data_IF_319522909976
#
_entry.id   IF_319522909976
#
_cell.length_a   1.000
_cell.length_b   1.000
_cell.length_c   1.000
_cell.angle_alpha   90.00
_cell.angle_beta   90.00
_cell.angle_gamma   90.00
#
_symmetry.space_group_name_H-M   'P 1'
#
loop_
_entity.id
_entity.type
_entity.pdbx_description
1 polymer ?
#
# COMPACT_ATOMS: atom_id res chain seq x y z
N UNK A 1 22.72 17.88 -5.42
CA UNK A 1 21.39 16.51 -5.41
C UNK A 1 22.45 15.66 -5.64
N UNK A 2 23.06 14.55 -5.05
CA UNK A 2 23.64 13.61 -5.92
C UNK A 2 22.68 12.89 -6.58
N UNK A 3 23.43 12.76 -7.53
CA UNK A 3 22.88 11.77 -8.87
C UNK A 3 22.67 10.31 -8.32
N UNK A 4 21.37 9.97 -8.07
CA UNK A 4 21.04 8.50 -7.67
C UNK A 4 21.63 8.07 -9.24
N UNK A 5 22.69 6.78 -9.36
CA UNK A 5 22.72 6.27 -10.14
C UNK A 5 21.53 4.88 -10.44
N UNK A 6 21.42 4.95 -11.83
CA UNK A 6 20.21 3.99 -11.97
C UNK A 6 20.86 3.20 -13.02
N UNK A 7 20.04 1.79 -13.02
CA UNK A 7 20.05 1.04 -14.08
C UNK A 7 19.13 0.83 -14.81
N UNK A 8 19.35 0.34 -16.38
CA UNK A 8 17.74 -0.06 -17.07
C UNK A 8 17.17 -1.35 -16.05
N UNK A 9 15.71 -0.96 -16.11
CA UNK A 9 15.11 -2.19 -15.20
C UNK A 9 15.31 -3.28 -15.92
N UNK A 10 14.97 -4.42 -15.49
CA UNK A 10 14.78 -5.70 -16.26
C UNK A 10 13.94 -6.52 -15.80
N UNK A 11 12.64 -7.06 -16.09
CA UNK A 11 11.86 -8.08 -15.58
C UNK A 11 12.20 -9.16 -14.97
N UNK A 12 12.01 -10.00 -14.24
CA UNK A 12 12.65 -10.72 -14.02
C UNK A 12 11.60 -11.68 -13.49
N UNK A 13 10.31 -11.56 -13.74
CA UNK A 13 9.24 -12.38 -13.75
C UNK A 13 8.01 -11.76 -14.50
N UNK A 14 8.12 -12.40 -15.78
CA UNK A 14 6.56 -11.52 -16.80
C UNK A 14 5.43 -12.17 -16.49
N UNK A 15 4.93 -12.25 -15.89
CA UNK A 15 3.44 -12.60 -14.99
C UNK A 15 2.72 -11.65 -15.34
N UNK A 16 2.64 -11.01 -16.73
CA UNK A 16 1.50 -9.79 -17.14
C UNK A 16 0.51 -9.73 -16.11
N UNK A 17 0.41 -9.14 -14.62
CA UNK A 17 -0.66 -8.42 -13.77
C UNK A 17 -1.54 -8.25 -14.62
N UNK A 18 -2.52 -8.03 -14.05
CA UNK A 18 -3.89 -7.11 -14.72
C UNK A 18 -3.45 -5.60 -13.91
N UNK A 19 -3.28 -5.61 -12.53
CA UNK A 19 -3.25 -4.75 -11.48
C UNK A 19 -2.11 -5.14 -10.60
N UNK A 20 -0.72 -4.96 -10.88
CA UNK A 20 0.36 -5.50 -10.26
C UNK A 20 0.65 -4.30 -9.19
N UNK A 21 0.70 -4.60 -7.42
CA UNK A 21 1.01 -3.54 -6.80
C UNK A 21 1.01 -4.80 -5.49
N UNK A 22 1.29 -3.81 -4.11
CA UNK A 22 1.81 -3.98 -3.00
C UNK A 22 2.98 -4.38 -2.99
N UNK A 23 4.07 -4.07 -3.19
CA UNK A 23 5.67 -4.94 -3.28
C UNK A 23 6.00 -5.15 -1.69
N UNK A 24 6.15 -6.40 -1.36
CA UNK A 24 6.65 -6.21 -0.04
C UNK A 24 7.84 -7.21 0.14
N UNK A 25 9.16 -6.95 0.24
CA UNK A 25 10.23 -7.59 0.79
C UNK A 25 9.91 -8.58 1.87
N UNK A 26 10.03 -9.97 2.18
CA UNK A 26 10.14 -10.66 3.58
C UNK A 26 11.43 -11.18 3.45
N UNK A 27 12.44 -10.75 4.64
CA UNK A 27 13.67 -11.10 4.39
C UNK A 27 14.12 -12.51 5.20
N UNK A 28 13.00 -12.85 6.18
CA UNK A 28 13.01 -14.77 6.05
C UNK A 28 12.68 -15.49 5.23
N UNK A 29 11.97 -15.21 4.20
CA UNK A 29 11.83 -15.83 2.75
C UNK A 29 12.67 -15.31 1.63
N UNK A 30 13.61 -14.88 1.61
CA UNK A 30 14.41 -14.39 1.05
C UNK A 30 13.22 -14.00 -0.03
N UNK A 31 12.41 -13.19 -0.27
CA UNK A 31 11.10 -13.53 -1.02
C UNK A 31 10.75 -12.32 -0.95
N UNK A 32 10.82 -11.44 -2.54
CA UNK A 32 9.45 -10.49 -2.70
C UNK A 32 8.03 -10.99 -3.03
N UNK A 33 7.34 -10.54 -2.41
CA UNK A 33 5.88 -10.67 -2.43
C UNK A 33 5.32 -9.30 -3.32
N UNK A 34 4.13 -9.67 -3.75
CA UNK A 34 2.93 -8.46 -4.41
C UNK A 34 1.87 -9.21 -4.92
N UNK A 35 0.90 -8.09 -5.08
CA UNK A 35 -0.40 -9.13 -5.03
C UNK A 35 -0.61 -8.60 -6.66
N UNK A 36 -1.85 -9.20 -7.63
CA UNK A 36 -2.78 -9.08 -8.27
C UNK A 36 -3.62 -8.40 -8.44
N UNK A 37 -4.65 -7.60 -7.93
CA UNK A 37 -5.65 -6.45 -7.69
C UNK A 37 -6.83 -7.53 -8.47
N UNK A 38 -6.87 -7.34 -9.26
CA UNK A 38 -8.01 -7.82 -10.70
C UNK A 38 -7.81 -9.20 -10.12
N UNK A 39 -6.73 -9.82 -10.55
CA UNK A 39 -6.98 -11.26 -10.72
C UNK A 39 -6.94 -12.25 -9.30
N UNK A 40 -6.93 -11.36 -8.26
CA UNK A 40 -7.10 -12.31 -6.59
C UNK A 40 -6.19 -12.37 -6.38
N UNK A 41 -4.80 -12.08 -6.66
CA UNK A 41 -3.69 -13.27 -6.48
C UNK A 41 -2.53 -12.39 -5.77
N UNK A 42 -2.18 -13.59 -4.89
CA UNK A 42 -0.83 -12.95 -4.37
C UNK A 42 0.36 -13.74 -4.43
N UNK A 43 0.99 -13.18 -5.34
CA UNK A 43 2.54 -13.30 -5.76
C UNK A 43 3.42 -13.22 -5.18
N UNK A 44 4.40 -14.69 -5.15
CA UNK A 44 5.85 -14.64 -4.07
C UNK A 44 7.36 -15.34 -5.30
N UNK A 45 8.18 -14.25 -4.95
CA UNK A 45 9.63 -14.43 -5.91
C UNK A 45 10.37 -14.70 -4.77
N UNK A 46 11.27 -16.03 -5.01
CA UNK A 46 12.10 -15.86 -4.17
C UNK A 46 13.51 -15.41 -4.73
N UNK A 47 14.14 -14.95 -3.99
CA UNK A 47 15.62 -14.18 -4.88
C UNK A 47 16.35 -15.06 -5.10
N UNK A 48 16.90 -15.53 -4.18
CA UNK A 48 17.91 -16.71 -4.27
C UNK A 48 17.72 -18.09 -5.06
N UNK A 49 16.47 -18.40 -5.16
CA UNK A 49 16.58 -19.97 -5.44
C UNK A 49 15.53 -19.58 -7.28
N UNK A 50 14.80 -18.62 -7.37
CA UNK A 50 13.99 -18.18 -8.47
C UNK A 50 12.17 -19.03 -7.90
N UNK A 51 12.11 -19.73 -7.21
CA UNK A 51 11.22 -19.87 -6.76
C UNK A 51 10.00 -19.13 -7.10
N UNK A 52 9.15 -19.65 -8.07
CA UNK A 52 7.65 -18.71 -7.91
C UNK A 52 6.54 -19.58 -7.22
N UNK A 53 5.80 -18.95 -6.48
CA UNK A 53 4.57 -18.81 -6.01
C UNK A 53 3.02 -17.89 -6.04
N UNK A 54 2.05 -18.52 -6.57
CA UNK A 54 1.27 -17.60 -6.57
C UNK A 54 -0.12 -18.33 -5.45
N UNK A 55 -0.85 -17.63 -4.80
CA UNK A 55 -1.53 -17.68 -3.97
C UNK A 55 -3.15 -17.39 -4.53
N UNK A 56 -4.55 -17.65 -4.89
CA UNK A 56 -5.37 -17.40 -4.99
C UNK A 56 -6.62 -17.03 -3.86
N UNK A 57 -6.64 -15.66 -3.75
CA UNK A 57 -7.88 -15.07 -2.98
C UNK A 57 -8.99 -15.05 -3.45
N UNK A 58 -10.32 -14.78 -2.82
CA UNK A 58 -11.81 -14.78 -3.17
C UNK A 58 -12.29 -13.15 -3.35
N UNK A 59 -11.57 -11.98 -2.86
CA UNK A 59 -11.59 -10.89 -3.23
C UNK A 59 -10.28 -10.09 -3.35
N UNK A 60 -10.51 -9.07 -3.84
CA UNK A 60 -9.71 -8.24 -4.66
C UNK A 60 -8.63 -7.88 -3.07
N UNK A 61 -7.52 -8.22 -3.50
CA UNK A 61 -6.55 -7.49 -2.38
C UNK A 61 -5.33 -6.87 -2.61
N UNK A 62 -5.97 -5.62 -2.08
CA UNK A 62 -5.00 -4.14 -2.27
C UNK A 62 -3.46 -4.33 -2.08
N UNK A 63 -3.48 -4.94 -0.80
CA UNK A 63 -1.91 -4.99 -0.35
C UNK A 63 -1.67 -6.42 0.69
N UNK A 64 -0.18 -6.24 0.94
CA UNK A 64 -0.11 -7.55 1.77
C UNK A 64 1.15 -7.12 3.11
N UNK A 65 0.80 -7.18 4.32
CA UNK A 65 1.93 -7.03 5.27
C UNK A 65 2.12 -8.13 5.92
N UNK A 66 3.28 -8.67 6.34
CA UNK A 66 4.10 -9.45 6.67
C UNK A 66 3.76 -9.42 8.26
N UNK A 67 3.75 -10.41 9.10
CA UNK A 67 3.39 -10.52 10.59
C UNK A 67 4.66 -11.24 11.66
N UNK A 68 4.65 -12.58 10.59
CA UNK A 68 5.85 -13.69 11.53
C UNK A 68 5.46 -14.86 10.51
N UNK A 69 6.25 -15.83 10.27
CA UNK A 69 6.51 -17.30 9.24
C UNK A 69 5.69 -17.09 8.02
N UNK A 70 4.94 -17.75 8.20
CA UNK A 70 3.67 -17.39 6.62
C UNK A 70 2.52 -16.58 7.09
N UNK A 71 2.20 -15.83 7.94
CA UNK A 71 1.13 -15.37 8.64
C UNK A 71 0.70 -13.74 8.41
N UNK A 72 0.26 -13.38 7.21
CA UNK A 72 0.30 -12.50 6.69
C UNK A 72 -0.98 -11.42 6.85
N UNK A 73 -1.37 -10.22 7.12
CA UNK A 73 -2.34 -9.71 6.70
C UNK A 73 -2.77 -9.24 5.25
N UNK A 74 -3.67 -9.57 4.86
CA UNK A 74 -4.23 -9.06 3.22
C UNK A 74 -5.50 -7.60 3.67
N UNK A 75 -5.12 -7.19 2.85
CA UNK A 75 -6.07 -5.78 2.71
C UNK A 75 -6.69 -6.15 1.46
N UNK A 76 -8.09 -7.00 1.87
CA UNK A 76 -8.96 -7.42 1.17
C UNK A 76 -10.59 -6.50 0.96
N UNK A 77 -10.83 -6.43 -0.17
CA UNK A 77 -12.17 -5.56 -0.25
C UNK A 77 -13.52 -5.90 0.79
N UNK A 78 -13.31 -5.17 1.68
CA UNK A 78 -14.36 -4.77 2.40
C UNK A 78 -13.73 -5.38 3.96
N UNK A 79 -12.70 -5.98 4.14
CA UNK A 79 -11.84 -6.81 4.98
C UNK A 79 -10.45 -6.32 5.39
N UNK A 80 -9.82 -6.24 6.55
CA UNK A 80 -8.69 -7.12 6.80
C UNK A 80 -8.43 -8.76 7.26
N UNK A 81 -7.73 -9.38 6.93
CA UNK A 81 -7.78 -10.57 7.55
C UNK A 81 -6.52 -11.15 7.34
N UNK A 82 -6.12 -11.66 8.54
CA UNK A 82 -5.16 -12.35 9.32
C UNK A 82 -4.99 -13.99 8.48
N UNK A 83 -4.48 -14.50 7.84
CA UNK A 83 -4.10 -15.38 7.44
C UNK A 83 -2.22 -16.43 7.16
N UNK A 84 -2.68 -17.15 7.63
CA UNK A 84 -1.44 -18.25 7.18
C UNK A 84 -1.21 -18.63 5.61
N UNK A 85 -0.20 -18.23 4.88
CA UNK A 85 -0.55 -18.34 3.61
C UNK A 85 0.00 -19.58 2.63
N UNK A 86 0.71 -20.44 3.88
CA UNK A 86 1.04 -22.25 3.50
C UNK A 86 -0.03 -23.18 3.51
N UNK A 87 -0.56 -22.74 4.93
CA UNK A 87 -2.12 -24.15 5.18
C UNK A 87 -3.01 -23.23 4.85
N UNK A 88 -3.47 -21.79 4.25
CA UNK A 88 -4.63 -21.16 4.09
C UNK A 88 -5.58 -20.95 5.18
N UNK A 89 -5.03 -21.38 6.24
CA UNK A 89 -6.08 -21.09 7.57
C UNK A 89 -6.30 -19.71 7.90
N UNK A 90 -7.72 -19.10 7.64
CA UNK A 90 -7.69 -17.62 8.28
C UNK A 90 -8.13 -17.55 9.73
N UNK A 91 -7.12 -16.92 10.12
CA UNK A 91 -6.60 -16.41 12.25
C UNK A 91 -8.30 -15.53 11.95
N UNK A 92 -7.97 -14.40 11.60
CA UNK A 92 -8.81 -13.35 12.08
C UNK A 92 -9.17 -12.39 10.73
N UNK A 93 -10.54 -12.26 10.63
CA UNK A 93 -11.19 -10.63 9.94
C UNK A 93 -11.56 -9.77 10.51
N UNK A 94 -11.29 -8.74 9.88
CA UNK A 94 -12.11 -7.60 10.79
C UNK A 94 -12.29 -6.16 9.36
N UNK A 95 -13.81 -6.35 9.72
CA UNK A 95 -14.79 -5.88 8.36
C UNK A 95 -14.09 -4.20 8.62
N UNK A 96 -13.99 -3.53 7.05
CA UNK A 96 -13.96 -2.49 6.81
C UNK A 96 -14.92 -1.75 5.61
N UNK A 97 -15.56 -0.63 6.53
CA UNK A 97 -16.12 -0.08 6.20
C UNK A 97 -17.66 -0.65 5.90
N UNK A 98 -17.85 -1.70 6.88
CA UNK A 98 -19.78 -2.76 5.94
C UNK A 98 -20.68 -2.26 5.12
N UNK A 99 -20.91 -1.24 5.71
CA UNK A 99 -21.76 -0.35 5.17
C UNK A 99 -21.28 0.10 3.50
N UNK A 100 -20.25 0.71 3.28
CA UNK A 100 -19.84 1.32 1.76
C UNK A 100 -19.58 -0.11 0.81
N UNK A 101 -20.61 -1.03 0.19
CA UNK A 101 -20.28 -2.64 0.08
C UNK A 101 -19.51 -2.52 -1.45
N UNK A 102 -19.39 -1.26 -1.89
CA UNK A 102 -18.15 -1.00 -2.97
C UNK A 102 -17.06 -0.30 -2.96
N UNK A 103 -16.70 -0.03 -1.88
CA UNK A 103 -15.25 0.44 -1.57
C UNK A 103 -14.52 -1.19 -1.26
N UNK A 104 -12.96 -0.58 -1.63
CA UNK A 104 -12.03 -1.92 -1.82
C UNK A 104 -10.77 -1.23 -0.72
N UNK A 105 -10.44 -1.98 0.04
CA UNK A 105 -8.92 -1.58 0.40
C UNK A 105 -7.32 -1.10 -0.59
N UNK A 106 -6.72 -0.38 -0.65
CA UNK A 106 -6.11 -0.12 -1.89
C UNK A 106 -4.93 -0.29 -1.76
N UNK A 107 -3.95 0.92 -0.81
CA UNK A 107 -2.58 0.73 -0.37
C UNK A 107 -2.54 0.64 1.12
N UNK A 108 -1.54 -0.13 1.34
CA UNK A 108 -1.17 0.11 2.89
C UNK A 108 0.23 -0.50 3.52
N UNK A 109 0.50 -0.05 4.57
CA UNK A 109 2.17 -0.15 5.25
C UNK A 109 2.42 -0.12 6.83
N UNK A 110 3.22 -0.88 6.96
CA UNK A 110 3.42 -0.77 8.50
C UNK A 110 4.29 0.69 8.90
N UNK A 111 3.98 1.31 10.01
CA UNK A 111 4.51 2.61 10.44
C UNK A 111 6.02 1.64 11.24
N UNK A 112 6.78 2.37 11.77
CA UNK A 112 8.09 2.20 12.35
C UNK A 112 7.97 1.66 13.62
N UNK A 113 6.74 2.01 13.76
CA UNK A 113 5.86 1.51 15.73
C UNK A 113 5.07 0.33 15.12
N UNK A 114 5.33 -0.50 13.69
CA UNK A 114 4.78 -2.08 13.51
C UNK A 114 3.04 -1.50 13.80
N UNK A 115 2.62 -0.43 13.45
CA UNK A 115 0.88 -0.26 13.11
C UNK A 115 1.03 -0.34 11.59
N UNK A 116 -0.25 -1.16 11.40
CA UNK A 116 -1.01 -0.84 10.15
C UNK A 116 -1.07 0.37 9.42
N UNK A 117 -1.05 0.94 8.38
CA UNK A 117 -2.22 1.71 7.78
C UNK A 117 -2.56 1.58 7.25
N UNK A 118 -4.05 1.75 6.05
CA UNK A 118 -3.82 1.36 4.61
C UNK A 118 -5.46 2.54 4.32
N UNK A 119 -5.38 2.65 3.12
CA UNK A 119 -6.69 3.55 2.34
C UNK A 119 -7.49 2.66 1.86
N UNK A 120 -8.70 3.10 1.99
CA UNK A 120 -9.87 2.85 1.09
C UNK A 120 -10.14 3.55 -0.24
N UNK A 121 -10.59 2.77 -0.67
CA UNK A 121 -11.65 3.91 -2.34
C UNK A 121 -12.95 2.81 -2.63
N UNK A 122 -13.27 3.77 -3.53
CA UNK A 122 -14.36 3.14 -4.37
C UNK A 122 -13.88 2.73 -5.49
N UNK A 123 -14.05 0.95 -5.64
CA UNK A 123 -13.69 0.34 -6.50
C UNK A 123 -14.37 0.57 -8.03
N UNK A 124 -15.13 1.44 -8.43
CA UNK A 124 -15.51 1.53 -9.54
C UNK A 124 -14.63 2.80 -10.32
N UNK A 125 -13.84 3.52 -9.30
CA UNK A 125 -13.21 4.64 -9.62
C UNK A 125 -14.11 5.76 -9.94
N UNK A 126 -15.16 6.04 -9.45
CA UNK A 126 -16.36 6.95 -10.00
C UNK A 126 -15.31 8.42 -9.33
N UNK A 127 -16.05 9.56 -9.68
CA UNK A 127 -15.44 10.52 -9.05
C UNK A 127 -16.37 11.26 -7.65
N UNK A 128 -15.86 9.98 -6.92
CA UNK A 128 -16.65 10.42 -5.15
C UNK A 128 -15.41 10.01 -4.21
N UNK A 129 -15.41 11.14 -3.51
CA UNK A 129 -14.77 10.75 -2.36
C UNK A 129 -15.16 10.24 -0.91
N UNK A 130 -15.43 8.48 -0.88
CA UNK A 130 -15.46 8.09 -0.35
C UNK A 130 -14.73 6.82 0.35
N UNK A 131 -13.11 7.19 0.26
CA UNK A 131 -12.19 6.99 0.86
C UNK A 131 -11.47 7.33 2.09
N UNK A 132 -10.75 6.61 2.64
CA UNK A 132 -10.59 6.98 3.94
C UNK A 132 -9.48 6.33 4.65
N UNK A 133 -9.04 7.10 5.13
CA UNK A 133 -7.34 6.77 5.96
C UNK A 133 -7.48 6.39 6.87
N UNK A 134 -6.97 4.74 7.72
CA UNK A 134 -6.90 3.87 8.65
C UNK A 134 -5.53 3.45 9.36
N UNK A 135 -5.84 3.65 10.78
CA UNK A 135 -4.68 2.94 11.42
C UNK A 135 -5.33 1.41 12.34
N UNK A 136 -4.71 0.55 12.03
CA UNK A 136 -4.78 -0.80 12.52
C UNK A 136 -3.37 -0.74 13.90
N UNK A 137 -3.51 -0.93 14.85
CA UNK A 137 -2.47 -0.98 16.40
C UNK A 137 -2.11 -2.35 16.35
N UNK A 138 -1.19 -2.48 17.24
CA UNK A 138 -1.06 -4.17 17.98
C UNK A 138 -2.22 -4.76 18.12
N UNK A 139 -2.93 -4.05 19.01
CA UNK A 139 -4.03 -4.75 19.77
C UNK A 139 -5.20 -4.78 18.99
N UNK A 140 -4.91 -4.58 17.51
CA UNK A 140 -5.89 -4.37 16.50
C UNK A 140 -7.51 -3.56 16.54
N UNK A 141 -6.78 -2.84 17.47
CA UNK A 141 -7.96 -1.56 17.32
C UNK A 141 -7.63 -0.70 16.18
N UNK A 142 -9.02 -0.94 15.03
CA UNK A 142 -8.86 0.25 14.00
C UNK A 142 -9.70 1.52 14.61
N UNK A 143 -8.70 2.76 13.90
CA UNK A 143 -8.91 4.06 14.20
C UNK A 143 -9.21 4.56 12.86
N UNK A 144 -10.04 5.57 12.32
CA UNK A 144 -10.07 6.21 11.08
C UNK A 144 -9.85 7.85 11.23
N UNK A 145 -8.30 7.73 10.48
CA UNK A 145 -7.35 9.23 10.76
C UNK A 145 -7.83 10.48 10.05
N UNK A 146 -8.00 9.66 8.82
CA UNK A 146 -8.58 10.52 7.86
C UNK A 146 -9.96 10.41 6.60
N UNK A 147 -10.75 10.97 5.96
CA UNK A 147 -11.12 10.80 4.95
C UNK A 147 -11.63 11.51 3.95
N UNK A 148 -12.49 10.97 3.00
CA UNK A 148 -12.90 12.29 1.67
C UNK A 148 -11.84 12.31 0.33
N UNK A 149 -11.34 11.07 0.25
CA UNK A 149 -10.06 10.45 -0.37
C UNK A 149 -10.94 10.11 -1.75
N UNK A 150 -10.35 9.81 -2.31
CA UNK A 150 -11.27 9.38 -3.77
C UNK A 150 -10.17 8.22 -4.11
N UNK A 151 -9.08 8.43 -4.58
CA UNK A 151 -7.97 6.94 -4.14
C UNK A 151 -6.78 7.44 -3.51
N UNK A 152 -6.93 6.38 -2.37
CA UNK A 152 -5.66 6.64 -1.17
C UNK A 152 -4.96 5.78 -1.72
N UNK A 153 -3.76 6.61 -2.01
CA UNK A 153 -2.06 6.02 -1.83
C UNK A 153 -0.72 5.82 -1.08
N UNK A 154 0.28 5.85 -0.56
CA UNK A 154 0.99 5.50 0.62
C UNK A 154 0.41 4.72 1.93
N UNK A 155 0.98 4.99 2.79
CA UNK A 155 1.46 6.13 2.81
C UNK A 155 3.00 5.52 3.08
N UNK A 156 3.84 6.33 3.55
CA UNK A 156 5.78 6.30 3.14
C UNK A 156 5.97 7.46 4.59
N UNK A 157 6.56 6.46 5.92
CA UNK A 157 6.59 7.39 7.00
C UNK A 157 8.27 7.64 7.00
N UNK A 158 8.65 9.14 7.60
CA UNK A 158 9.45 9.64 7.98
C UNK A 158 9.78 9.12 9.34
N UNK A 159 8.85 8.94 9.99
CA UNK A 159 8.59 8.64 11.44
C UNK A 159 7.10 8.52 12.04
N UNK A 160 7.61 7.79 13.19
CA UNK A 160 6.00 7.33 14.42
C UNK A 160 4.91 8.58 13.65
N UNK A 161 5.10 10.19 13.53
CA UNK A 161 3.93 10.94 13.63
C UNK A 161 4.22 11.62 12.00
N UNK A 162 5.06 11.11 11.25
CA UNK A 162 5.13 12.12 10.29
C UNK A 162 5.13 10.61 8.80
N UNK A 163 4.72 11.35 7.97
CA UNK A 163 4.22 10.57 6.81
C UNK A 163 3.64 11.18 5.58
N UNK A 164 4.74 10.76 4.43
CA UNK A 164 3.56 10.96 2.90
C UNK A 164 2.62 10.31 2.59
N UNK A 165 1.28 10.94 2.18
CA UNK A 165 0.31 10.45 1.82
C UNK A 165 -0.74 10.78 -0.02
N UNK A 166 -0.80 10.69 -0.32
CA UNK A 166 -1.54 10.98 -1.75
C UNK A 166 -3.00 10.88 -1.55
N UNK A 167 -3.91 11.65 -2.68
CA UNK A 167 -5.55 11.32 -3.25
C UNK A 167 -4.46 11.25 -4.63
N UNK A 168 -4.66 10.17 -5.26
CA UNK A 168 -4.00 10.29 -6.41
C UNK A 168 -4.70 11.29 -7.50
N UNK A 169 -6.04 11.16 -7.65
CA UNK A 169 -6.78 12.34 -8.72
C UNK A 169 -5.88 13.10 -8.42
N UNK A 170 -5.90 14.55 -7.63
CA UNK A 170 -5.73 15.29 -6.93
C UNK A 170 -3.97 15.81 -7.47
N UNK A 171 -3.60 14.50 -7.37
CA UNK A 171 -2.26 14.89 -8.46
C UNK A 171 -1.41 15.33 -7.21
N UNK A 172 -1.70 15.43 -5.72
CA UNK A 172 -1.63 15.90 -4.85
C UNK A 172 -0.67 14.89 -3.87
N UNK A 173 1.05 15.17 -3.49
CA UNK A 173 1.41 14.61 -1.99
C UNK A 173 1.31 15.28 -1.24
N UNK A 174 0.64 15.20 -0.08
CA UNK A 174 1.04 15.19 1.14
C UNK A 174 1.89 15.16 2.23
N UNK A 175 2.10 16.16 2.79
CA UNK A 175 3.05 15.72 4.25
C UNK A 175 1.97 15.94 5.35
N UNK A 176 2.02 14.69 6.04
CA UNK A 176 1.16 15.10 7.09
C UNK A 176 1.88 14.83 8.33
N UNK A 177 1.81 15.35 9.62
CA UNK A 177 1.90 14.95 10.87
C UNK A 177 0.87 14.64 11.92
N UNK A 178 0.86 13.77 12.49
CA UNK A 178 -0.01 13.54 13.46
C UNK A 178 0.41 13.55 15.17
N UNK A 179 -0.53 13.71 16.01
CA UNK A 179 -0.36 13.87 17.32
C UNK A 179 -0.54 12.42 18.17
N UNK A 180 0.25 12.09 19.25
CA UNK A 180 -0.10 10.33 20.48
C UNK A 180 -1.37 10.15 19.82
N UNK A 181 -2.78 11.19 20.00
CA UNK A 181 -4.11 10.50 19.45
C UNK A 181 -4.07 9.88 17.61
N UNK A 182 -3.63 9.88 17.07
CA UNK A 182 -3.39 10.04 15.78
C UNK A 182 -4.54 10.95 15.39
N UNK A 183 -4.76 12.19 15.50
CA UNK A 183 -5.07 13.66 14.87
C UNK A 183 -3.98 13.85 14.23
N UNK A 184 -5.03 14.28 12.71
CA UNK A 184 -3.48 14.96 12.21
C UNK A 184 -3.64 16.37 12.38
N UNK A 185 -2.65 17.14 12.69
CA UNK A 185 -1.96 18.30 13.12
C UNK A 185 -1.29 19.07 12.19
N UNK A 186 -1.28 18.39 10.93
CA UNK A 186 -0.61 19.38 9.89
C UNK A 186 -0.90 18.47 8.41
N UNK A 187 -1.48 18.78 7.44
CA UNK A 187 -1.87 18.46 6.02
C UNK A 187 -1.02 19.50 5.62
N UNK A 188 0.33 19.28 4.85
CA UNK A 188 0.60 20.18 3.75
C UNK A 188 0.80 19.40 2.10
N UNK A 189 0.77 20.46 1.15
CA UNK A 189 1.32 20.07 0.02
C UNK A 189 2.94 19.68 0.04
N UNK A 190 3.41 18.70 -0.03
CA UNK A 190 4.53 18.59 -0.60
C UNK A 190 5.03 18.78 -1.78
N UNK A 191 4.31 18.01 -2.52
CA UNK A 191 4.63 18.16 -4.05
C UNK A 191 3.21 17.93 -4.91
N UNK A 192 2.96 18.70 -6.16
CA UNK A 192 2.05 18.75 -6.64
C UNK A 192 2.56 18.06 -8.65
N UNK A 193 2.16 17.31 -8.69
CA UNK A 193 2.26 16.87 -10.36
C UNK A 193 2.00 17.17 -11.38
N UNK A 194 2.36 17.80 -12.28
CA UNK A 194 1.59 18.24 -13.66
C UNK A 194 0.59 16.96 -14.04
N UNK A 195 0.12 17.69 -15.49
CA UNK A 195 -1.07 16.63 -15.98
C UNK A 195 -0.13 15.31 -16.66
N UNK A 196 1.17 15.64 -17.48
CA UNK A 196 1.94 14.95 -18.05
C UNK A 196 2.74 13.69 -17.29
N UNK A 197 2.79 13.86 -15.71
CA UNK A 197 3.53 13.13 -14.92
C UNK A 197 2.73 12.43 -14.44
N UNK A 198 1.65 12.32 -14.70
CA UNK A 198 0.43 11.10 -14.42
C UNK A 198 -0.02 11.39 -13.16
N UNK A 199 -0.02 10.61 -12.24
CA UNK A 199 -0.77 10.65 -10.70
C UNK A 199 0.12 10.06 -9.51
N UNK A 200 0.23 10.09 -8.42
CA UNK A 200 1.21 9.95 -7.50
C UNK A 200 0.45 8.61 -7.04
N UNK A 201 0.96 7.12 -7.14
CA UNK A 201 0.72 6.07 -6.56
C UNK A 201 1.58 5.11 -5.43
N UNK A 202 1.59 4.27 -5.32
CA UNK A 202 2.84 3.78 -4.37
C UNK A 202 4.08 4.48 -4.34
N UNK A 203 4.01 4.43 -2.90
CA UNK A 203 5.74 5.65 -2.32
C UNK A 203 6.20 4.45 -1.30
N UNK A 204 7.55 4.77 -1.33
CA UNK A 204 8.17 4.58 -0.15
C UNK A 204 9.69 5.26 -0.10
N UNK A 205 10.01 5.17 1.37
CA UNK A 205 11.50 6.06 1.52
C UNK A 205 12.53 4.99 1.63
N UNK A 206 13.74 5.53 0.85
CA UNK A 206 15.30 4.89 1.14
C UNK A 206 15.29 5.04 2.46
N UNK A 207 16.79 4.63 2.53
CA UNK A 207 17.79 4.70 3.72
C UNK A 207 18.37 6.33 4.23
N UNK A 208 18.48 7.31 2.87
CA UNK A 208 18.64 8.21 3.10
C UNK A 208 17.15 9.70 3.06
N UNK A 209 16.15 9.11 3.11
CA UNK A 209 14.92 9.43 3.40
C UNK A 209 14.54 9.68 2.01
N UNK A 210 15.18 9.53 0.65
CA UNK A 210 14.42 10.17 -0.11
C UNK A 210 12.94 9.55 -0.20
N UNK A 211 12.32 10.33 -0.96
CA UNK A 211 10.71 9.88 -1.34
C UNK A 211 11.08 8.93 -2.57
N UNK A 212 10.69 7.84 -3.14
CA UNK A 212 10.34 7.37 -4.30
C UNK A 212 9.20 7.35 -4.31
N UNK A 213 8.62 7.27 -5.49
CA UNK A 213 6.71 7.50 -5.93
C UNK A 213 6.77 6.70 -6.94
N UNK A 214 5.75 5.96 -6.99
CA UNK A 214 5.34 5.36 -8.50
C UNK A 214 4.39 6.60 -9.50
N UNK A 215 4.47 6.83 -10.75
CA UNK A 215 3.34 7.41 -11.25
C UNK A 215 2.26 6.87 -12.28
N UNK A 216 0.94 6.23 -11.86
CA UNK A 216 0.80 5.66 -12.39
C UNK A 216 -0.13 6.29 -13.61
N UNK A 217 -0.14 5.80 -14.97
CA UNK A 217 0.08 6.33 -16.58
C UNK A 217 0.98 7.32 -16.53
N UNK A 218 2.25 7.61 -15.68
CA UNK A 218 3.38 8.38 -15.64
C UNK A 218 4.10 7.75 -16.51
N UNK A 219 4.48 6.58 -16.79
CA UNK A 219 5.26 5.71 -17.35
C UNK A 219 6.81 5.64 -16.28
N UNK A 220 6.78 6.30 -15.47
CA UNK A 220 7.70 6.77 -14.60
C UNK A 220 8.18 6.00 -12.93
N UNK A 221 9.11 6.39 -12.30
CA UNK A 221 9.34 6.62 -10.61
C UNK A 221 10.01 7.73 -10.42
N UNK A 222 9.40 8.91 -9.53
CA UNK A 222 10.17 9.55 -9.59
C UNK A 222 11.39 9.87 -7.83
N UNK A 223 11.98 10.46 -7.82
CA UNK A 223 12.59 10.57 -6.35
C UNK A 223 12.93 12.27 -6.00
N UNK A 224 12.16 12.47 -4.92
CA UNK A 224 12.49 13.56 -4.20
C UNK A 224 13.25 13.89 -2.95
#
# INVERSE_FOLDING_TARGET
MNKIKTTEPKPIWKLRCTLGEGTLWVKEHNSIYFVDIKKKKICSLNIKNKKKKIFKVNKEVGFIAHIKDHIFILGLQGELRIQNLKSKKVLKSIPIEPKIKLNRINDGKTDPAGNLWFGTMDNLERKIEKGSLYKLDKNLKLTRVDKNYRITNGPAFIDEHNFYHTDSPKKTIYKIKINKNNKIISKKIFKKLTPEEGVPDGMTLDKNKNLWVAHFRGACVSVF
#
